data_IF_086721163888
#
_entry.id   IF_086721163888
#
_cell.length_a   1.000
_cell.length_b   1.000
_cell.length_c   1.000
_cell.angle_alpha   90.00
_cell.angle_beta   90.00
_cell.angle_gamma   90.00
#
_symmetry.space_group_name_H-M   'P 1'
#
loop_
_entity.id
_entity.type
_entity.pdbx_description
1 polymer ?
#
# COMPACT_ATOMS: atom_id res chain seq x y z
N UNK A 1 -14.17 4.44 -3.50
CA UNK A 1 -13.07 3.51 -4.32
C UNK A 1 -11.49 4.22 -3.94
N UNK A 2 -11.13 3.97 -3.52
CA UNK A 2 -9.80 4.59 -2.69
C UNK A 2 -8.70 4.75 -3.82
N UNK A 3 -8.22 6.02 -3.35
CA UNK A 3 -7.19 6.89 -4.47
C UNK A 3 -5.92 6.49 -3.44
N UNK A 4 -4.83 6.16 -3.96
CA UNK A 4 -3.73 6.67 -3.26
C UNK A 4 -2.68 8.27 -4.21
N UNK A 5 -2.69 8.68 -2.79
CA UNK A 5 -2.00 10.00 -3.07
C UNK A 5 -0.15 9.89 -3.55
N UNK A 6 -0.16 9.82 -4.95
CA UNK A 6 1.42 9.88 -5.65
C UNK A 6 2.33 10.44 -4.74
N UNK A 7 2.34 11.54 -3.58
CA UNK A 7 3.13 12.11 -2.60
C UNK A 7 3.64 10.74 -1.32
N UNK A 8 2.67 9.86 -1.36
CA UNK A 8 3.17 8.80 -0.34
C UNK A 8 4.51 8.34 -1.11
N UNK A 9 4.48 8.33 -2.10
CA UNK A 9 6.24 7.44 -2.63
C UNK A 9 7.22 8.38 -2.11
N UNK A 10 7.15 9.36 -1.39
CA UNK A 10 8.83 9.43 -0.99
C UNK A 10 8.92 9.92 -0.04
N UNK A 11 8.46 9.25 1.23
CA UNK A 11 8.71 9.45 2.25
C UNK A 11 8.15 7.91 2.87
N UNK A 12 9.07 7.32 3.51
CA UNK A 12 9.38 5.99 4.39
C UNK A 12 8.51 5.52 5.48
N UNK A 13 8.07 6.57 6.10
CA UNK A 13 7.13 6.75 7.41
C UNK A 13 5.98 7.40 6.59
N UNK A 14 5.39 7.43 5.31
CA UNK A 14 4.03 8.43 5.20
C UNK A 14 3.50 7.85 5.64
N UNK A 15 1.73 8.09 5.95
CA UNK A 15 0.68 8.08 6.39
C UNK A 15 -0.27 8.31 5.03
N UNK A 16 -1.32 7.59 5.35
CA UNK A 16 -2.53 8.23 4.19
C UNK A 16 -3.51 9.07 5.36
N UNK A 17 -3.19 10.62 5.32
CA UNK A 17 -4.24 11.66 5.51
C UNK A 17 -5.90 11.04 5.67
N UNK A 18 -6.46 10.40 6.41
CA UNK A 18 -7.71 10.11 6.57
C UNK A 18 -8.08 10.63 8.14
N UNK A 19 -8.97 11.83 7.78
CA UNK A 19 -9.88 12.18 9.03
C UNK A 19 -10.08 11.24 9.59
N UNK A 20 -10.07 10.48 10.83
CA UNK A 20 -11.04 9.53 11.96
C UNK A 20 -12.23 10.58 12.17
N UNK A 21 -13.08 9.31 11.86
CA UNK A 21 -14.75 10.19 12.05
C UNK A 21 -15.26 10.66 10.57
N UNK A 22 -14.17 10.36 9.12
CA UNK A 22 -15.07 10.43 8.21
C UNK A 22 -16.13 9.66 7.59
N UNK A 23 -16.61 10.03 6.68
CA UNK A 23 -17.25 8.42 5.61
C UNK A 23 -16.35 7.61 5.05
N UNK A 24 -14.77 8.03 4.63
CA UNK A 24 -14.44 7.22 4.04
C UNK A 24 -13.35 6.24 5.65
N UNK A 25 -13.24 6.96 6.37
CA UNK A 25 -12.49 6.12 7.24
C UNK A 25 -13.53 5.11 7.93
N UNK A 26 -14.86 5.29 8.24
CA UNK A 26 -15.76 4.10 8.60
C UNK A 26 -16.21 3.18 7.27
N UNK A 27 -15.95 3.59 5.82
CA UNK A 27 -16.29 2.31 5.50
C UNK A 27 -14.61 1.50 5.50
N UNK A 28 -13.70 2.32 5.77
CA UNK A 28 -12.49 1.57 5.95
C UNK A 28 -12.00 0.65 7.09
N UNK A 29 -13.48 1.24 8.38
CA UNK A 29 -13.34 0.50 9.00
C UNK A 29 -14.23 -0.79 9.67
N UNK A 30 -15.16 -0.71 8.62
CA UNK A 30 -16.49 -1.56 8.14
C UNK A 30 -16.11 -3.12 7.26
N UNK A 31 -14.89 -2.30 6.10
CA UNK A 31 -14.33 -3.28 5.27
C UNK A 31 -14.21 -4.17 5.61
N UNK A 32 -14.07 -5.41 4.90
CA UNK A 32 -13.48 -6.85 5.14
C UNK A 32 -12.45 -7.37 4.59
N UNK A 33 -12.86 -7.06 3.05
CA UNK A 33 -11.79 -7.42 1.76
C UNK A 33 -11.21 -6.08 1.27
N UNK A 34 -10.35 -5.92 0.93
CA UNK A 34 -9.21 -4.86 0.26
C UNK A 34 -8.79 -5.51 -1.35
N UNK A 35 -9.65 -5.29 -2.40
CA UNK A 35 -9.06 -5.75 -3.93
C UNK A 35 -8.35 -4.46 -4.07
N UNK A 36 -6.95 -4.92 -4.94
CA UNK A 36 -5.85 -4.10 -4.97
C UNK A 36 -5.73 -4.28 -6.39
N UNK A 37 -5.80 -3.92 -7.51
CA UNK A 37 -5.66 -4.00 -9.05
C UNK A 37 -4.20 -3.32 -9.29
N UNK A 38 -3.48 -3.93 -10.11
CA UNK A 38 -1.97 -3.29 -10.85
C UNK A 38 -0.93 -3.13 -9.47
N UNK A 39 -1.05 -3.82 -8.44
CA UNK A 39 -0.05 -3.77 -7.52
C UNK A 39 1.26 -3.51 -8.04
N UNK A 40 1.76 -4.68 -9.03
CA UNK A 40 2.83 -4.42 -9.61
C UNK A 40 3.28 -2.94 -9.90
N UNK A 41 2.61 -2.28 -10.31
CA UNK A 41 3.09 -0.71 -10.60
C UNK A 41 3.02 0.27 -9.07
N UNK A 42 2.49 -0.37 -7.90
CA UNK A 42 2.71 0.32 -7.32
C UNK A 42 4.26 0.55 -6.38
N UNK A 43 4.24 1.86 -5.83
CA UNK A 43 5.96 1.94 -5.34
C UNK A 43 5.58 1.00 -3.64
N UNK A 44 6.74 0.82 -3.40
CA UNK A 44 6.50 -0.03 -1.82
C UNK A 44 6.11 0.41 -0.63
N UNK A 45 6.33 1.62 -0.76
CA UNK A 45 6.38 2.95 0.35
C UNK A 45 4.56 3.04 0.57
N UNK A 46 3.86 3.34 -0.95
CA UNK A 46 2.43 3.26 -0.94
C UNK A 46 1.64 1.92 -0.38
N UNK A 47 2.47 0.91 -0.43
CA UNK A 47 2.00 -0.25 0.29
C UNK A 47 1.81 -0.23 1.69
N UNK A 48 3.13 0.32 2.52
CA UNK A 48 3.49 0.57 3.62
C UNK A 48 2.82 1.77 4.38
N UNK A 49 2.52 2.88 3.55
CA UNK A 49 1.88 3.90 4.00
C UNK A 49 -0.02 3.11 4.25
N UNK A 50 -0.48 2.47 3.01
CA UNK A 50 -1.70 2.30 3.26
C UNK A 50 -1.78 1.18 4.36
N UNK A 51 -1.14 0.06 4.68
CA UNK A 51 -1.25 -0.54 5.82
C UNK A 51 -0.91 -0.09 7.38
N UNK A 52 0.13 1.15 7.29
CA UNK A 52 0.29 1.97 8.41
C UNK A 52 -1.32 2.40 9.19
N UNK A 53 -2.01 3.03 7.55
CA UNK A 53 -3.16 3.86 8.12
C UNK A 53 -4.35 2.44 8.49
N UNK A 54 -4.06 1.61 7.45
CA UNK A 54 -5.49 0.79 8.19
C UNK A 54 -5.25 0.37 9.43
N UNK A 55 -3.76 0.15 10.19
CA UNK A 55 -3.88 -0.44 11.07
C UNK A 55 -4.02 0.61 12.05
N UNK A 56 -4.10 1.95 11.95
CA UNK A 56 -4.11 2.91 12.93
C UNK A 56 -5.73 3.47 12.89
N UNK A 57 -6.58 3.42 11.67
CA UNK A 57 -8.30 3.25 11.62
C UNK A 57 -8.58 2.22 12.16
N UNK A 58 -7.90 0.48 12.39
CA UNK A 58 -8.72 -0.17 12.64
C UNK A 58 -8.72 -0.56 13.90
N UNK A 59 -7.55 0.50 14.32
CA UNK A 59 -6.61 -0.25 15.69
C UNK A 59 -6.17 -1.65 15.82
N UNK A 60 -6.24 -2.02 14.73
CA UNK A 60 -5.34 -3.83 14.46
C UNK A 60 -3.98 -2.71 14.31
N UNK A 61 -2.81 -4.18 15.05
CA UNK A 61 -1.95 -4.02 14.25
C UNK A 61 -1.34 -5.26 13.55
N UNK A 62 -2.30 -6.23 13.15
CA UNK A 62 -2.20 -7.16 12.19
C UNK A 62 -1.91 -6.33 10.59
N UNK A 63 -1.39 -7.17 9.54
CA UNK A 63 -1.57 -6.98 8.49
C UNK A 63 -2.54 -6.00 7.65
N UNK A 64 -2.39 -5.37 7.17
CA UNK A 64 -3.80 -4.24 6.87
C UNK A 64 -4.73 -4.01 7.80
N UNK A 65 -4.26 -4.07 8.95
CA UNK A 65 -5.60 -3.65 9.77
C UNK A 65 -6.29 -5.46 10.43
N UNK A 66 -6.13 -6.22 9.63
CA UNK A 66 -6.88 -7.49 9.96
C UNK A 66 -7.39 -7.82 8.51
N UNK A 67 -7.86 -6.64 7.36
CA UNK A 67 -8.29 -7.32 6.33
C UNK A 67 -8.13 -8.42 5.52
N UNK A 68 -9.07 -8.98 4.82
CA UNK A 68 -8.16 -9.96 4.02
C UNK A 68 -7.48 -9.32 2.67
N UNK A 69 -6.91 -9.41 1.85
CA UNK A 69 -5.81 -8.62 0.95
C UNK A 69 -6.16 -9.43 -0.25
N UNK A 70 -6.47 -8.93 -1.39
CA UNK A 70 -6.82 -10.35 -2.58
C UNK A 70 -5.83 -8.72 -3.52
N UNK A 71 -4.45 -9.26 -3.83
CA UNK A 71 -3.70 -8.61 -4.88
C UNK A 71 -4.06 -9.29 -6.33
N UNK A 72 -4.04 -8.46 -6.94
CA UNK A 72 -4.01 -8.84 -8.96
C UNK A 72 -3.21 -7.85 -9.12
N UNK A 73 -2.60 -8.22 -10.25
CA UNK A 73 -1.30 -7.31 -10.78
C UNK A 73 -0.60 -8.26 -12.24
N UNK A 74 -0.16 -7.78 -12.90
CA UNK A 74 0.31 -8.23 -13.86
C UNK A 74 2.00 -7.95 -13.82
N UNK A 75 2.76 -8.82 -13.40
CA UNK A 75 4.08 -8.05 -12.89
C UNK A 75 5.01 -8.88 -14.08
N UNK A 76 4.41 -9.04 -15.66
CA UNK A 76 5.05 -8.53 -16.89
C UNK A 76 4.63 -7.50 -17.58
N UNK A 77 4.03 -6.41 -16.43
CA UNK A 77 4.06 -5.03 -16.89
C UNK A 77 5.58 -3.79 -16.00
N UNK A 78 5.21 -2.91 -16.63
CA UNK A 78 6.17 -2.29 -16.15
C UNK A 78 6.55 -1.93 -14.49
N UNK A 79 7.90 -1.79 -14.12
CA UNK A 79 7.69 -1.63 -12.55
C UNK A 79 7.71 -0.43 -12.47
N UNK A 80 7.49 -0.10 -11.02
CA UNK A 80 6.88 1.46 -10.59
C UNK A 80 8.34 2.47 -10.88
N UNK A 81 7.64 3.70 -12.37
CA UNK A 81 8.34 4.39 -12.42
C UNK A 81 8.98 5.31 -11.63
N UNK A 82 10.10 5.20 -11.78
CA UNK A 82 11.09 6.31 -10.48
C UNK A 82 11.60 7.39 -11.73
N UNK A 83 10.85 8.31 -11.83
CA UNK A 83 11.81 9.95 -12.68
C UNK A 83 12.97 10.27 -12.18
N UNK A 84 13.62 10.03 -13.30
CA UNK A 84 15.40 10.08 -13.35
C UNK A 84 15.94 9.23 -12.43
N UNK A 85 15.32 8.38 -11.92
CA UNK A 85 15.76 6.92 -10.92
C UNK A 85 16.51 5.68 -12.17
N UNK A 86 17.69 5.56 -11.44
CA UNK A 86 18.04 3.97 -11.94
C UNK A 86 16.96 2.87 -11.85
N UNK A 87 17.77 1.76 -12.48
CA UNK A 87 16.66 0.61 -12.12
C UNK A 87 17.55 0.08 -11.16
N UNK A 88 17.93 0.36 -10.18
CA UNK A 88 18.49 -0.15 -9.07
C UNK A 88 17.18 0.35 -8.18
N UNK A 89 17.20 1.50 -8.73
CA UNK A 89 16.00 2.79 -7.42
C UNK A 89 14.47 2.10 -8.12
N UNK A 90 14.07 1.58 -9.46
CA UNK A 90 13.02 1.14 -9.65
C UNK A 90 12.90 -0.25 -8.69
N UNK A 91 14.14 -0.99 -9.01
CA UNK A 91 13.90 -2.41 -8.16
C UNK A 91 13.90 -1.98 -6.44
N UNK A 92 14.42 -1.51 -5.83
CA UNK A 92 14.45 -0.95 -4.43
C UNK A 92 12.83 -0.39 -4.35
N UNK A 93 12.17 0.21 -5.11
CA UNK A 93 10.71 0.75 -5.34
C UNK A 93 9.71 -0.43 -5.29
N UNK A 94 10.21 -1.81 -6.07
CA UNK A 94 8.78 -2.63 -6.26
C UNK A 94 8.49 -3.07 -4.82
N UNK A 95 7.32 -4.24 -5.05
CA UNK A 95 6.83 -4.80 -3.48
C UNK A 95 7.47 -5.22 -2.90
N UNK A 96 8.40 -6.18 -4.07
CA UNK A 96 9.60 -7.35 -3.31
C UNK A 96 10.40 -6.78 -2.41
N UNK A 97 10.81 -5.70 -2.52
CA UNK A 97 11.60 -4.21 -1.49
C UNK A 97 10.73 -3.88 -0.23
N UNK A 98 9.82 -4.09 -0.20
CA UNK A 98 8.99 -3.95 1.06
C UNK A 98 9.19 -4.78 2.34
N UNK A 99 9.63 -4.35 3.24
CA UNK A 99 9.78 -5.64 4.39
C UNK A 99 8.04 -6.20 4.74
N UNK A 100 6.82 -6.12 3.90
CA UNK A 100 5.66 -6.33 4.24
C UNK A 100 5.43 -7.76 3.30
N UNK A 101 6.64 -7.68 2.15
CA UNK A 101 6.61 -8.51 1.63
C UNK A 101 7.09 -9.50 2.32
N UNK A 102 8.03 -9.62 2.71
CA UNK A 102 8.37 -10.88 3.77
C UNK A 102 7.47 -11.23 4.55
N UNK A 103 6.43 -10.88 5.08
CA UNK A 103 5.61 -11.00 6.06
C UNK A 103 4.17 -11.48 5.72
N UNK A 104 4.24 -11.66 4.46
CA UNK A 104 3.48 -12.36 3.79
C UNK A 104 3.79 -14.22 4.04
N UNK A 105 3.37 -14.94 4.25
CA UNK A 105 2.87 -16.16 3.95
C UNK A 105 1.80 -16.11 2.76
N UNK A 106 2.11 -15.28 1.65
CA UNK A 106 1.52 -16.20 0.02
C UNK A 106 1.67 -17.25 0.16
#
# INVERSE_FOLDING_TARGET
MLKIPIGLIHNEISVYNIKIGSAKAKVLQEAKVLFWNEISMMHKHGLEAVNRTLQDLRGNKDFMGGLIVVLAGDFRQTLPVIPRGTIADEIKACLKSSYLWKQEKL
#
